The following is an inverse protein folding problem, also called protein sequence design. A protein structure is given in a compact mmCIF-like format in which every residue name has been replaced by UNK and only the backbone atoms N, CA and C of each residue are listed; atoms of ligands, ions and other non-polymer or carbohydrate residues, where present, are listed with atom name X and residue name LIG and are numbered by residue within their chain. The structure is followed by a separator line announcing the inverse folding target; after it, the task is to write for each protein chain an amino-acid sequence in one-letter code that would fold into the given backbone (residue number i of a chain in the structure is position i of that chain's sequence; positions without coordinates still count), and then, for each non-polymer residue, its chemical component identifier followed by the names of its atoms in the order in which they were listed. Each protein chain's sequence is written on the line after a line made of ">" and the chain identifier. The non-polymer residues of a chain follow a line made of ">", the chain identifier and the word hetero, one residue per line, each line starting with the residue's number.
data_IF_972461001864
#
_entry.id   IF_972461001864
#
_cell.length_a   1.000
_cell.length_b   1.000
_cell.length_c   1.000
_cell.angle_alpha   90.00
_cell.angle_beta   90.00
_cell.angle_gamma   90.00
#
_symmetry.space_group_name_H-M   'P 1'
#
loop_
_entity.id
_entity.type
_entity.pdbx_description
1 polymer ?
#
# COMPACT_ATOMS: atom_id res chain seq x y z
N UNK A 1 -23.12 -4.02 -14.95
CA UNK A 1 -23.48 -5.12 -13.60
C UNK A 1 -21.80 -5.53 -13.97
N UNK A 2 -21.53 -5.98 -15.03
CA UNK A 2 -20.31 -6.66 -15.42
C UNK A 2 -18.89 -6.26 -15.22
N UNK A 3 -19.06 -4.57 -15.43
CA UNK A 3 -17.84 -3.78 -15.41
C UNK A 3 -17.19 -4.01 -13.47
N UNK A 4 -18.20 -3.53 -12.59
CA UNK A 4 -18.22 -4.09 -11.13
C UNK A 4 -17.40 -5.31 -10.72
N UNK A 5 -18.48 -6.40 -11.26
CA UNK A 5 -17.63 -7.54 -11.09
C UNK A 5 -16.24 -7.63 -11.31
N UNK A 6 -16.13 -7.59 -12.97
CA UNK A 6 -14.43 -7.50 -13.46
C UNK A 6 -13.64 -6.84 -12.31
N UNK A 7 -13.47 -5.24 -12.35
CA UNK A 7 -13.08 -4.34 -11.19
C UNK A 7 -13.08 -5.35 -10.03
N UNK A 8 -13.66 -5.78 -9.01
CA UNK A 8 -13.66 -6.57 -7.69
C UNK A 8 -12.67 -7.86 -8.00
N UNK A 9 -13.11 -8.68 -9.05
CA UNK A 9 -12.52 -10.16 -9.47
C UNK A 9 -10.59 -9.33 -9.53
N UNK A 10 -10.59 -8.01 -10.64
CA UNK A 10 -9.01 -7.81 -10.84
C UNK A 10 -8.28 -7.30 -9.32
N UNK A 11 -9.04 -6.64 -8.31
CA UNK A 11 -8.82 -6.43 -7.07
C UNK A 11 -8.24 -7.66 -6.21
N UNK A 12 -9.43 -8.19 -6.26
CA UNK A 12 -8.97 -9.47 -5.41
C UNK A 12 -7.98 -10.43 -6.38
N UNK A 13 -7.49 -10.68 -7.37
CA UNK A 13 -6.60 -11.23 -8.09
C UNK A 13 -5.27 -10.86 -7.93
N UNK A 14 -5.13 -9.75 -8.24
CA UNK A 14 -3.88 -8.46 -8.00
C UNK A 14 -3.66 -8.73 -6.61
N UNK A 15 -4.45 -8.72 -5.44
CA UNK A 15 -4.25 -8.93 -4.28
C UNK A 15 -3.73 -10.46 -3.36
N UNK A 16 -3.80 -11.32 -4.41
CA UNK A 16 -3.33 -12.77 -4.26
C UNK A 16 -2.66 -13.55 -4.64
N UNK A 17 -1.36 -12.51 -4.89
CA UNK A 17 -0.22 -12.73 -5.67
C UNK A 17 1.34 -12.82 -5.03
N UNK A 18 1.26 -13.49 -3.92
CA UNK A 18 2.21 -13.78 -3.05
C UNK A 18 3.62 -13.89 -3.36
N UNK A 19 3.53 -14.79 -4.05
CA UNK A 19 4.72 -15.69 -5.10
C UNK A 19 5.55 -14.91 -6.04
N UNK A 20 5.05 -13.91 -6.84
CA UNK A 20 4.81 -13.21 -8.13
C UNK A 20 5.58 -11.72 -7.33
N UNK A 21 4.65 -11.45 -5.95
CA UNK A 21 5.39 -10.20 -5.63
C UNK A 21 6.63 -10.48 -4.46
N UNK A 22 6.93 -11.53 -4.05
CA UNK A 22 7.99 -12.37 -3.90
C UNK A 22 9.06 -12.48 -4.95
N UNK A 23 9.04 -12.77 -6.26
CA UNK A 23 9.50 -12.92 -7.41
C UNK A 23 10.12 -11.80 -7.59
N UNK A 24 9.29 -10.69 -7.60
CA UNK A 24 9.64 -9.18 -7.91
C UNK A 24 10.55 -8.51 -6.41
N UNK A 25 10.12 -8.88 -5.18
CA UNK A 25 10.91 -8.58 -4.93
C UNK A 25 12.36 -8.80 -4.77
N UNK A 26 12.75 -10.00 -5.21
CA UNK A 26 14.10 -10.87 -5.52
C UNK A 26 14.81 -9.99 -6.15
N UNK A 27 13.77 -10.48 -7.74
CA UNK A 27 14.07 -9.52 -8.80
C UNK A 27 14.62 -8.09 -8.58
N UNK A 28 13.49 -7.24 -8.40
CA UNK A 28 14.01 -5.82 -8.04
C UNK A 28 15.47 -5.39 -6.92
N UNK A 29 15.59 -6.26 -6.23
CA UNK A 29 16.86 -6.41 -5.40
C UNK A 29 18.16 -6.27 -5.85
N UNK A 30 18.25 -7.40 -6.66
CA UNK A 30 19.59 -7.47 -7.89
C UNK A 30 19.88 -6.74 -8.89
N UNK A 31 19.57 -5.34 -9.21
CA UNK A 31 19.15 -4.48 -10.19
C UNK A 31 19.67 -5.05 -11.89
N UNK A 32 19.45 -6.28 -11.67
CA UNK A 32 19.79 -6.82 -13.25
C UNK A 32 18.33 -6.56 -14.32
N UNK A 33 17.29 -6.48 -13.59
CA UNK A 33 15.96 -6.25 -14.60
C UNK A 33 16.18 -4.39 -15.12
N UNK A 34 16.98 -4.15 -14.66
CA UNK A 34 17.06 -2.71 -15.18
C UNK A 34 17.87 -2.66 -16.76
N UNK A 35 18.50 -3.75 -17.46
CA UNK A 35 18.77 -3.79 -18.71
C UNK A 35 17.98 -4.73 -19.75
N UNK A 36 16.95 -5.49 -18.75
CA UNK A 36 16.39 -6.23 -18.98
C UNK A 36 14.80 -5.86 -19.43
N UNK A 37 14.34 -4.97 -18.57
CA UNK A 37 12.38 -4.55 -18.52
C UNK A 37 12.42 -3.43 -17.43
N UNK A 38 13.39 -2.02 -18.28
CA UNK A 38 13.59 -0.85 -17.04
C UNK A 38 12.70 0.02 -17.06
N UNK A 39 10.91 -0.71 -17.50
CA UNK A 39 9.67 -0.19 -17.07
C UNK A 39 8.84 -0.67 -16.50
N UNK A 40 9.56 -2.10 -16.02
CA UNK A 40 8.15 -2.53 -15.01
C UNK A 40 8.34 -2.38 -13.56
N UNK A 41 8.95 -1.64 -13.04
CA UNK A 41 8.70 -1.15 -11.65
C UNK A 41 7.75 0.08 -11.73
N UNK A 42 8.32 0.93 -12.58
CA UNK A 42 7.17 1.67 -13.00
C UNK A 42 5.93 1.23 -13.39
N UNK A 43 5.43 0.46 -14.48
CA UNK A 43 4.22 -0.34 -14.64
C UNK A 43 3.40 -0.62 -13.67
N UNK A 44 4.14 -1.88 -12.62
CA UNK A 44 3.99 -2.48 -11.25
C UNK A 44 3.26 -1.33 -10.62
N UNK A 45 3.95 -0.51 -10.19
CA UNK A 45 3.66 0.65 -9.24
C UNK A 45 2.42 1.32 -9.18
N UNK A 46 2.56 1.59 -11.07
CA UNK A 46 1.33 2.34 -11.86
C UNK A 46 -0.07 1.74 -11.82
N UNK A 47 0.04 0.33 -11.78
CA UNK A 47 -0.81 -0.96 -12.06
C UNK A 47 -1.72 -1.01 -10.54
N UNK A 48 -0.85 -1.11 -9.10
CA UNK A 48 -1.19 -1.35 -7.90
C UNK A 48 -1.61 0.03 -7.86
N UNK A 49 -1.28 0.96 -8.10
CA UNK A 49 -1.93 2.28 -7.37
C UNK A 49 -2.70 2.50 -7.91
N UNK A 50 -3.48 2.36 -9.15
CA UNK A 50 -4.79 2.25 -9.63
C UNK A 50 -5.49 1.73 -8.82
N UNK A 51 -5.28 0.37 -8.58
CA UNK A 51 -6.61 -0.77 -7.92
C UNK A 51 -6.37 -0.71 -6.32
N UNK A 52 -5.78 0.05 -5.69
CA UNK A 52 -5.58 0.76 -4.62
C UNK A 52 -6.15 2.08 -4.22
N UNK A 53 -5.65 2.78 -5.23
CA UNK A 53 -7.16 4.34 -5.62
C UNK A 53 -8.56 3.32 -5.07
N UNK A 54 -9.04 2.94 -6.86
CA UNK A 54 -10.51 2.74 -6.81
C UNK A 54 -10.89 1.80 -5.18
N UNK A 55 -9.91 0.90 -4.39
CA UNK A 55 -10.23 0.80 -3.32
C UNK A 55 -10.58 1.40 -2.30
N UNK A 56 -9.51 3.07 -1.88
CA UNK A 56 -9.85 4.15 -1.11
C UNK A 56 -10.99 4.91 -1.53
N UNK A 57 -10.88 5.40 -3.03
CA UNK A 57 -12.04 5.77 -2.99
C UNK A 57 -13.67 5.49 -2.57
N UNK A 58 -13.85 4.18 -2.38
CA UNK A 58 -14.88 3.06 -2.55
C UNK A 58 -15.51 2.89 -3.94
N UNK A 59 -14.95 3.20 -5.16
CA UNK A 59 -15.06 2.52 -6.52
C UNK A 59 -15.47 1.19 -6.42
N UNK A 60 -14.12 0.72 -5.79
CA UNK A 60 -14.63 -0.86 -5.22
C UNK A 60 -14.87 -1.42 -3.92
N UNK A 61 -15.56 -2.09 -3.52
CA UNK A 61 -15.92 -2.64 -2.48
C UNK A 61 -14.65 -3.77 -1.87
N UNK A 62 -13.75 -3.95 -1.54
CA UNK A 62 -12.74 -4.67 -1.46
C UNK A 62 -13.17 -5.40 0.36
N UNK A 63 -13.27 -6.60 0.24
CA UNK A 63 -13.25 -7.20 1.61
C UNK A 63 -12.04 -7.24 2.22
N UNK A 64 -12.28 -7.39 3.34
CA UNK A 64 -11.01 -7.07 4.30
C UNK A 64 -10.10 -7.79 4.18
N UNK A 65 -9.91 -9.21 3.79
CA UNK A 65 -8.90 -9.81 3.59
C UNK A 65 -8.42 -9.82 2.05
N UNK A 66 -8.88 -9.29 1.60
CA UNK A 66 -8.02 -8.62 -0.03
C UNK A 66 -7.51 -7.35 0.15
N UNK A 67 -8.07 -6.09 0.70
CA UNK A 67 -7.40 -5.45 1.34
C UNK A 67 -5.89 -5.25 1.97
N UNK A 68 -6.52 -6.46 3.03
CA UNK A 68 -5.03 -7.30 3.97
C UNK A 68 -3.80 -7.63 2.89
N UNK A 69 -4.32 -8.36 2.15
CA UNK A 69 -3.09 -9.09 0.89
C UNK A 69 -2.66 -8.11 -0.05
N UNK A 70 -3.68 -7.03 -0.04
CA UNK A 70 -3.56 -5.60 -1.31
C UNK A 70 -1.85 -4.71 -0.77
N UNK A 71 -2.50 -5.10 0.85
CA UNK A 71 -0.99 -3.80 1.33
C UNK A 71 -0.18 -4.63 1.66
N UNK A 72 -0.23 -5.82 2.27
CA UNK A 72 1.06 -7.14 2.75
C UNK A 72 1.71 -7.13 1.95
N UNK A 73 1.57 -7.47 0.59
CA UNK A 73 2.24 -8.45 -0.62
C UNK A 73 2.93 -7.66 -1.31
N UNK A 74 2.12 -6.27 -1.35
CA UNK A 74 2.98 -5.69 -2.54
C UNK A 74 3.60 -4.47 -1.47
N UNK A 75 3.33 -3.92 -0.09
CA UNK A 75 4.45 -3.37 0.89
C UNK A 75 5.65 -3.62 0.71
N UNK A 76 6.08 -4.73 0.66
CA UNK A 76 7.90 -5.04 0.78
C UNK A 76 8.70 -4.93 -1.36
N UNK A 77 7.47 -4.60 -1.83
CA UNK A 77 7.96 -4.45 -3.80
C UNK A 77 8.41 -3.34 -3.62
N UNK A 78 7.14 -2.41 -3.07
CA UNK A 78 7.31 -0.86 -3.03
C UNK A 78 9.06 -1.06 -2.27
N UNK A 79 9.11 -1.13 -1.25
CA UNK A 79 9.98 -0.80 0.09
C UNK A 79 11.50 -1.18 -1.10
N UNK A 80 11.53 -2.08 -1.84
CA UNK A 80 13.00 -2.38 -2.87
C UNK A 80 12.95 -0.82 -4.13
N UNK A 81 11.82 -0.44 -4.19
CA UNK A 81 11.69 -0.17 -5.66
C UNK A 81 11.66 1.46 -5.26
N UNK A 82 11.75 1.83 -4.02
CA UNK A 82 11.88 3.24 -3.32
C UNK A 82 13.08 4.17 -3.53
N UNK A 83 14.48 3.26 -3.81
CA UNK A 83 15.85 3.76 -4.02
C UNK A 83 16.32 3.80 -5.30
N UNK A 84 15.37 2.85 -5.92
CA UNK A 84 15.86 2.14 -7.22
C UNK A 84 15.14 3.08 -8.91
N UNK A 85 14.56 3.81 -8.42
CA UNK A 85 13.88 4.66 -9.60
C UNK A 85 14.25 6.28 -9.31
N UNK A 86 14.90 6.37 -10.72
CA UNK A 86 15.20 7.88 -10.38
C UNK A 86 13.85 9.17 -9.80
N UNK A 87 14.03 9.76 -9.12
CA UNK A 87 13.12 10.88 -8.77
C UNK A 87 12.71 11.67 -10.20
N UNK A 88 11.45 11.23 -10.33
CA UNK A 88 10.82 11.89 -11.79
C UNK A 88 10.09 13.33 -11.29
N UNK A 89 10.40 13.79 -12.45
CA UNK A 89 10.76 15.68 -12.16
C UNK A 89 9.97 15.88 -10.72
N UNK A 90 10.63 17.16 -9.99
CA UNK A 90 10.25 17.62 -8.96
C UNK A 90 8.54 18.19 -8.78
N UNK A 91 7.57 18.00 -9.85
CA UNK A 91 6.52 18.42 -10.47
C UNK A 91 5.22 17.84 -9.80
N UNK A 92 5.52 16.13 -9.51
CA UNK A 92 4.44 15.52 -9.61
C UNK A 92 5.16 14.31 -8.15
N UNK A 93 3.89 14.36 -7.12
CA UNK A 93 3.83 13.57 -6.06
C UNK A 93 4.61 12.14 -6.95
N UNK A 94 5.75 11.23 -6.89
CA UNK A 94 6.08 9.99 -7.15
C UNK A 94 5.28 8.75 -7.34
N UNK A 95 4.96 8.16 -7.91
CA UNK A 95 3.67 7.20 -8.12
C UNK A 95 4.07 6.15 -6.53
N UNK A 96 5.64 6.13 -6.10
CA UNK A 96 5.82 5.51 -4.75
C UNK A 96 4.89 6.11 -3.67
N UNK A 97 5.19 7.43 -3.79
CA UNK A 97 5.04 8.44 -2.55
C UNK A 97 3.30 8.05 -2.46
N UNK A 98 2.59 7.93 -3.50
CA UNK A 98 1.43 8.42 -3.71
C UNK A 98 0.83 7.02 -3.12
N UNK A 99 1.45 5.70 -4.24
CA UNK A 99 1.29 4.46 -3.05
C UNK A 99 1.11 4.23 -1.82
N UNK A 100 2.06 4.64 -1.10
CA UNK A 100 2.67 4.63 0.14
C UNK A 100 1.36 5.22 0.92
N UNK A 101 1.07 6.73 0.45
CA UNK A 101 -0.06 7.11 1.06
C UNK A 101 -1.42 6.76 1.03
N UNK A 102 -1.79 6.05 -0.07
CA UNK A 102 -2.98 5.27 -0.84
C UNK A 102 -2.87 3.91 0.57
N UNK A 103 -1.53 2.99 0.40
CA UNK A 103 -1.62 1.86 1.29
C UNK A 103 -1.73 2.33 3.32
N UNK A 104 -1.69 4.09 3.48
CA UNK A 104 -2.29 4.17 4.57
C UNK A 104 -3.41 4.60 4.75
N UNK A 105 -3.96 4.77 3.69
CA UNK A 105 -5.19 5.38 3.46
C UNK A 105 -5.86 3.97 3.79
N UNK A 106 -5.81 3.05 3.36
CA UNK A 106 -5.89 0.97 3.45
C UNK A 106 -6.27 1.17 4.43
N UNK A 107 -5.19 1.00 5.36
CA UNK A 107 -4.59 0.59 6.61
C UNK A 107 -5.80 1.01 7.40
N UNK A 108 -5.73 2.65 7.35
CA UNK A 108 -6.61 3.41 8.54
C UNK A 108 -8.08 2.90 8.11
N UNK A 109 -8.44 1.92 7.49
CA UNK A 109 -10.11 1.35 7.14
C UNK A 109 -10.22 0.04 7.31
N UNK A 110 -8.86 -0.81 8.06
CA UNK A 110 -8.81 -1.97 8.38
C UNK A 110 -9.43 -2.28 9.89
N UNK A 111 -9.38 -3.26 10.74
CA UNK A 111 -9.69 -3.77 12.29
C UNK A 111 -8.13 -2.79 12.75
N UNK A 112 -8.50 -3.31 14.17
CA UNK A 112 -7.37 -2.45 14.78
C UNK A 112 -6.02 -3.31 14.74
N UNK A 113 -6.59 -4.49 15.00
CA UNK A 113 -5.31 -5.68 15.20
C UNK A 113 -4.58 -5.57 13.39
N UNK A 114 -4.90 -5.64 12.29
CA UNK A 114 -4.83 -5.41 11.04
C UNK A 114 -4.10 -4.59 10.74
N UNK A 115 -4.72 -3.06 10.87
CA UNK A 115 -3.82 -2.11 11.73
C UNK A 115 -2.48 -1.90 11.76
N UNK A 116 -2.76 -2.12 13.26
CA UNK A 116 -1.46 -2.70 13.77
C UNK A 116 -0.27 -3.85 12.99
N UNK A 117 -0.91 -4.91 12.84
CA UNK A 117 0.21 -5.70 12.06
C UNK A 117 1.01 -4.95 10.80
N UNK A 118 0.06 -4.39 9.81
CA UNK A 118 0.12 -3.63 8.81
C UNK A 118 1.50 -1.94 8.82
N UNK A 119 0.80 -1.82 10.30
CA UNK A 119 1.97 -0.22 10.33
C UNK A 119 3.04 -0.60 10.62
N UNK A 120 3.32 -1.70 11.82
CA UNK A 120 4.39 -2.65 12.15
C UNK A 120 5.48 -2.35 11.31
N UNK A 121 4.79 -2.96 9.56
CA UNK A 121 5.75 -3.50 8.41
C UNK A 121 5.52 -2.21 7.61
N UNK A 122 5.30 -1.20 7.91
CA UNK A 122 5.38 0.54 7.13
C UNK A 122 6.89 0.82 8.23
N UNK A 123 6.80 0.41 8.94
CA UNK A 123 8.18 1.07 10.01
C UNK A 123 9.84 1.12 9.41
N UNK A 124 9.17 -0.29 8.46
CA UNK A 124 10.49 -0.67 7.77
C UNK A 124 10.79 0.12 6.30
N UNK A 125 9.71 1.50 5.85
CA UNK A 125 10.17 2.52 4.93
C UNK A 125 10.91 3.44 5.36
N UNK A 126 10.63 3.40 6.75
CA UNK A 126 11.28 4.98 7.43
C UNK A 126 13.05 5.02 7.98
N UNK A 127 13.79 3.89 7.44
CA UNK A 127 15.58 3.39 7.94
C UNK A 127 15.85 4.55 8.16
N UNK A 128 15.56 6.15 7.43
CA UNK A 128 16.81 7.00 7.32
C UNK A 128 16.13 8.24 7.78
N UNK A 129 14.81 8.63 8.05
CA UNK A 129 14.69 10.29 8.62
C UNK A 129 12.82 10.20 8.59
N UNK A 130 12.42 9.86 9.93
CA UNK A 130 11.52 10.27 10.74
C UNK A 130 10.61 11.94 9.95
N UNK A 131 11.53 12.90 9.60
CA UNK A 131 10.86 14.04 8.91
C UNK A 131 10.38 13.78 6.78
N UNK A 132 11.36 12.88 6.94
CA UNK A 132 10.44 12.27 5.40
C UNK A 132 9.26 11.93 5.18
N UNK A 133 9.39 11.58 6.18
CA UNK A 133 7.51 10.80 6.62
C UNK A 133 6.46 10.68 6.91
N UNK A 134 6.08 12.30 6.65
CA UNK A 134 5.32 12.87 7.60
C UNK A 134 3.38 12.21 7.43
N UNK A 135 3.34 11.31 6.55
CA UNK A 135 2.17 10.76 5.86
C UNK A 135 2.29 9.50 6.70
N UNK A 136 3.29 8.56 7.36
CA UNK A 136 3.25 7.51 7.91
C UNK A 136 3.27 8.35 9.65
N UNK A 137 3.83 9.24 9.81
CA UNK A 137 3.75 9.78 11.41
C UNK A 137 2.11 10.29 11.68
N UNK A 138 0.90 10.70 10.30
CA UNK A 138 -0.29 10.43 10.57
C UNK A 138 -0.89 9.78 10.56
N UNK A 139 -0.11 8.73 9.84
CA UNK A 139 -1.08 7.32 9.98
C UNK A 139 -1.03 6.37 10.85
N UNK A 140 0.13 6.58 12.26
CA UNK A 140 0.15 6.08 13.18
C UNK A 140 -0.68 6.84 14.01
N UNK A 141 -0.36 8.31 14.21
CA UNK A 141 -1.09 9.17 15.10
C UNK A 141 -3.00 8.80 14.55
N UNK A 142 -3.45 8.52 14.12
CA UNK A 142 -4.82 8.28 13.33
C UNK A 142 -5.03 6.69 14.78
N UNK A 143 -4.45 5.82 13.88
CA UNK A 143 -4.18 4.68 14.36
C UNK A 143 -4.22 4.76 16.26
N UNK A 144 -3.18 5.08 17.00
CA UNK A 144 -3.18 5.58 18.13
C UNK A 144 -4.31 6.32 18.95
N UNK A 145 -5.22 7.43 17.98
CA UNK A 145 -6.28 7.62 18.17
C UNK A 145 -7.62 7.08 18.35
N UNK A 146 -7.67 5.91 17.43
CA UNK A 146 -8.55 4.42 17.64
C UNK A 146 -8.57 4.00 18.38
N UNK A 147 -7.06 3.24 18.72
CA UNK A 147 -6.65 2.55 20.09
C UNK A 147 -7.20 3.27 21.15
N UNK A 148 -7.09 4.33 21.36
CA UNK A 148 -7.43 4.83 22.92
C UNK A 148 -9.10 5.45 22.95
N UNK A 149 -9.90 5.27 21.95
CA UNK A 149 -10.96 5.07 22.16
C UNK A 149 -12.12 4.28 22.27
N UNK A 150 -12.73 4.74 24.09
CA UNK A 150 -12.74 3.77 25.09
C UNK A 150 -14.20 2.99 24.43
N UNK A 151 -15.01 1.89 25.07
CA UNK A 151 -15.98 1.57 24.61
C UNK A 151 -17.29 2.47 24.86
N UNK A 152 -17.28 3.20 25.48
CA UNK A 152 -18.29 3.96 26.36
C UNK A 152 -18.82 4.57 25.77
N UNK A 153 -18.70 5.48 24.53
CA UNK A 153 -19.40 6.15 23.33
C UNK A 153 -20.67 5.56 22.60
N UNK A 154 -21.05 4.04 22.92
CA UNK A 154 -21.76 2.69 21.88
C UNK A 154 -22.77 2.75 22.48
N UNK A 155 -23.00 2.83 24.11
CA UNK A 155 -23.79 2.18 24.78
C UNK A 155 -24.88 3.72 25.28
N UNK A 156 -24.93 4.65 24.55
CA UNK A 156 -25.66 5.78 25.06
C UNK A 156 -26.61 5.80 23.54
N UNK A 157 -27.33 4.99 23.14
CA UNK A 157 -28.76 5.11 22.75
C UNK A 157 -29.50 4.15 22.29
#
# INVERSE_FOLDING_TARGET
>A
MIELRMADKAVKDWSDQASFTADLQRTFRDDAWRNIVPGLPALVLRCTLKLANAVTSGSILAARQVRMKLVKDWLPVLIVCKDKIPAMLPSHPSPYRELEETFLRIISTLPMLDAQELLQQCLSFSTRNVEDCPHLVSAFKTWFRRANRSPQAENLY
#
